data_IF_637203422095
#
_entry.id   IF_637203422095
#
_cell.length_a   1.000
_cell.length_b   1.000
_cell.length_c   1.000
_cell.angle_alpha   90.00
_cell.angle_beta   90.00
_cell.angle_gamma   90.00
#
_symmetry.space_group_name_H-M   'P 1'
#
loop_
_entity.id
_entity.type
_entity.pdbx_description
1 polymer ?
#
# COMPACT_ATOMS: atom_id res chain seq x y z
N UNK A 1 18.54 -14.33 3.29
CA UNK A 1 17.87 -13.03 3.46
C UNK A 1 17.42 -12.36 2.17
N UNK A 2 16.45 -12.98 1.41
CA UNK A 2 15.75 -12.55 0.38
C UNK A 2 15.10 -11.39 0.35
N UNK A 3 15.68 -9.85 0.41
CA UNK A 3 15.14 -8.41 0.62
C UNK A 3 13.89 -8.46 -0.67
N UNK A 4 12.75 -9.08 -0.49
CA UNK A 4 11.71 -8.80 -1.87
C UNK A 4 11.77 -7.08 -2.26
N UNK A 5 12.71 -6.28 -1.99
CA UNK A 5 12.34 -4.93 -2.33
C UNK A 5 12.17 -3.92 -1.30
N UNK A 6 13.02 -2.53 -1.21
CA UNK A 6 12.54 -1.62 -0.34
C UNK A 6 11.35 -0.31 -0.74
N UNK A 7 10.69 -0.88 0.70
CA UNK A 7 9.81 0.24 0.53
C UNK A 7 10.33 1.63 1.05
N UNK A 8 10.05 2.65 0.37
CA UNK A 8 10.15 4.10 0.55
C UNK A 8 9.39 4.57 1.34
N UNK A 9 8.25 4.74 1.49
CA UNK A 9 7.14 5.01 1.96
C UNK A 9 5.66 4.06 2.35
N UNK A 10 5.22 3.82 3.78
CA UNK A 10 4.34 3.40 3.37
C UNK A 10 3.18 4.25 4.37
N UNK A 11 1.94 4.29 3.67
CA UNK A 11 0.86 4.79 4.40
C UNK A 11 -0.50 4.18 4.27
N UNK A 12 -1.05 3.48 5.60
CA UNK A 12 -2.11 2.89 6.17
C UNK A 12 -2.98 3.93 6.48
N UNK A 13 -4.57 3.77 5.64
CA UNK A 13 -5.69 4.95 6.00
C UNK A 13 -6.65 4.17 6.89
N UNK A 14 -6.96 4.63 7.75
CA UNK A 14 -7.50 4.61 9.13
C UNK A 14 -8.87 5.73 9.00
N UNK A 15 -10.39 4.69 9.71
CA UNK A 15 -11.33 6.11 9.70
C UNK A 15 -11.23 6.60 10.80
N UNK A 16 -11.37 7.72 10.60
CA UNK A 16 -11.00 8.69 12.13
C UNK A 16 -12.20 8.94 13.14
N UNK A 17 -13.58 8.26 12.03
CA UNK A 17 -14.77 8.18 13.15
C UNK A 17 -14.83 7.38 14.02
N UNK A 18 -14.09 6.40 13.69
CA UNK A 18 -14.34 5.23 14.22
C UNK A 18 -12.84 4.67 14.90
N UNK A 19 -11.77 5.38 14.96
CA UNK A 19 -10.19 4.70 15.07
C UNK A 19 -9.74 3.58 14.50
N UNK A 20 -10.66 2.67 13.47
CA UNK A 20 -10.07 1.93 13.12
C UNK A 20 -9.62 1.34 11.58
N UNK A 21 -8.79 1.22 10.84
CA UNK A 21 -8.26 1.10 9.73
C UNK A 21 -9.34 0.67 8.64
N UNK A 22 -9.47 0.93 7.67
CA UNK A 22 -10.48 0.84 6.42
C UNK A 22 -9.78 -0.44 5.69
N UNK A 23 -8.85 -1.08 6.18
CA UNK A 23 -7.80 -2.58 5.71
C UNK A 23 -7.12 -1.85 4.40
N UNK A 24 -7.19 -0.56 4.51
CA UNK A 24 -6.22 -0.09 2.92
C UNK A 24 -5.62 1.03 3.28
N UNK A 25 -4.41 1.02 1.95
CA UNK A 25 -3.72 1.43 2.29
C UNK A 25 -2.61 1.65 1.13
N UNK A 26 -1.64 2.25 1.23
CA UNK A 26 -0.35 2.78 -0.39
C UNK A 26 0.71 2.40 0.36
N UNK A 27 1.80 2.05 -0.49
CA UNK A 27 3.32 1.84 -0.20
C UNK A 27 3.94 2.10 -1.66
N UNK A 28 4.36 3.18 -1.24
CA UNK A 28 6.04 3.39 -2.39
C UNK A 28 7.31 2.49 -2.15
N UNK A 29 7.36 1.93 -3.48
CA UNK A 29 8.84 1.32 -3.51
C UNK A 29 10.17 2.31 -4.03
N UNK A 30 11.42 1.86 -4.01
CA UNK A 30 11.99 2.52 -4.36
C UNK A 30 12.42 2.08 -5.95
N UNK A 31 12.13 0.84 -6.80
CA UNK A 31 11.93 0.46 -8.09
C UNK A 31 10.32 -0.17 -8.57
N UNK A 32 10.03 0.21 -9.78
CA UNK A 32 9.10 -0.16 -10.25
C UNK A 32 8.90 -2.08 -10.00
N UNK A 33 9.87 -2.57 -10.31
CA UNK A 33 10.57 -3.74 -10.66
C UNK A 33 10.19 -4.39 -9.27
N UNK A 34 10.97 -3.94 -8.79
CA UNK A 34 10.88 -4.34 -6.84
C UNK A 34 8.97 -4.12 -6.45
N UNK A 35 8.49 -3.10 -6.83
CA UNK A 35 6.87 -2.72 -6.90
C UNK A 35 6.27 -4.19 -7.34
N UNK A 36 6.62 -4.51 -8.73
CA UNK A 36 6.05 -6.03 -9.12
C UNK A 36 6.46 -7.25 -8.73
N UNK A 37 7.82 -7.33 -7.88
CA UNK A 37 7.75 -8.80 -7.11
C UNK A 37 7.38 -8.50 -6.09
N UNK A 38 7.18 -7.64 -5.60
CA UNK A 38 6.31 -7.49 -4.14
C UNK A 38 4.62 -7.55 -4.36
N UNK A 39 4.40 -7.06 -5.59
CA UNK A 39 2.76 -7.30 -5.54
C UNK A 39 2.51 -8.60 -6.03
N UNK A 40 3.35 -9.53 -7.01
CA UNK A 40 2.84 -10.68 -7.14
C UNK A 40 3.53 -11.30 -5.87
N UNK A 41 3.91 -11.46 -4.93
CA UNK A 41 4.24 -11.78 -3.47
C UNK A 41 3.37 -11.68 -2.67
N UNK A 42 2.80 -10.39 -2.49
CA UNK A 42 1.77 -10.08 -1.11
C UNK A 42 0.16 -10.24 -2.06
N UNK A 43 0.32 -9.94 -3.29
CA UNK A 43 -1.68 -9.91 -3.53
C UNK A 43 -1.92 -11.56 -3.14
N UNK A 44 -3.09 -12.00 -2.91
CA UNK A 44 -3.61 -12.77 -2.43
C UNK A 44 -3.03 -13.60 -0.78
N UNK A 45 -2.12 -13.12 -0.38
CA UNK A 45 -1.57 -13.06 0.82
C UNK A 45 -2.49 -13.12 2.38
N UNK A 46 -3.12 -14.03 2.45
CA UNK A 46 -3.66 -13.55 3.95
C UNK A 46 -5.26 -12.85 3.54
N UNK A 47 -5.61 -12.64 2.36
CA UNK A 47 -6.58 -11.95 2.25
C UNK A 47 -6.47 -10.60 1.86
N UNK A 48 -4.78 -10.28 1.84
CA UNK A 48 -4.55 -8.98 1.79
C UNK A 48 -4.50 -8.72 0.13
N UNK A 49 -5.24 -7.59 -0.83
CA UNK A 49 -4.86 -7.15 -1.89
C UNK A 49 -4.04 -6.30 -2.29
N UNK A 50 -3.39 -6.55 -3.24
CA UNK A 50 -2.19 -5.48 -3.82
C UNK A 50 -2.80 -5.28 -5.30
N UNK A 51 -2.50 -3.84 -5.73
CA UNK A 51 -2.65 -3.58 -6.78
C UNK A 51 -1.55 -2.77 -7.22
N UNK A 52 -0.68 -2.38 -8.40
CA UNK A 52 -0.48 -0.81 -8.72
C UNK A 52 -1.06 0.17 -8.77
N UNK A 53 -0.53 1.34 -7.74
CA UNK A 53 -1.25 2.55 -7.88
C UNK A 53 -1.30 3.60 -8.83
N UNK A 54 -2.46 3.99 -9.68
CA UNK A 54 -2.44 4.83 -10.82
C UNK A 54 -1.88 6.18 -10.30
N UNK A 55 -1.54 6.25 -9.09
CA UNK A 55 -1.14 7.86 -8.96
C UNK A 55 -0.47 8.37 -7.48
N UNK A 56 0.37 9.02 -7.97
CA UNK A 56 0.98 9.45 -7.04
C UNK A 56 0.33 10.94 -6.21
N UNK A 57 -0.20 10.45 -5.29
CA UNK A 57 -1.10 11.47 -4.85
C UNK A 57 -0.28 12.71 -4.36
N UNK A 58 -1.36 13.32 -5.46
CA UNK A 58 -1.20 14.79 -5.54
C UNK A 58 -1.41 15.62 -6.74
N UNK A 59 -1.32 14.95 -8.22
CA UNK A 59 -2.02 15.45 -9.20
C UNK A 59 -3.50 15.26 -9.58
N UNK A 60 -4.61 16.08 -10.04
CA UNK A 60 -5.53 16.37 -10.00
C UNK A 60 -6.16 15.17 -11.77
N UNK A 61 -7.40 15.47 -12.21
CA UNK A 61 -7.82 14.55 -13.13
C UNK A 61 -7.10 14.87 -14.54
N UNK A 62 -6.40 14.66 -15.36
CA UNK A 62 -6.89 14.85 -16.67
C UNK A 62 -7.47 13.19 -17.15
N UNK A 63 -8.47 13.23 -17.94
CA UNK A 63 -8.83 12.56 -18.98
C UNK A 63 -9.11 10.72 -18.10
N UNK A 64 -10.15 10.25 -18.06
CA UNK A 64 -10.82 8.90 -18.15
C UNK A 64 -10.03 7.90 -18.70
N UNK A 65 -8.89 7.46 -18.45
CA UNK A 65 -8.08 6.26 -19.71
C UNK A 65 -9.05 4.78 -19.09
N UNK A 66 -9.56 3.96 -19.48
CA UNK A 66 -9.93 2.82 -19.25
C UNK A 66 -9.26 1.81 -18.42
N UNK A 67 -9.55 1.09 -17.89
CA UNK A 67 -8.68 0.10 -16.97
C UNK A 67 -8.33 -0.91 -17.84
N UNK A 68 -7.28 -0.80 -18.51
CA UNK A 68 -6.88 -1.97 -18.84
C UNK A 68 -5.32 -1.72 -18.79
N UNK A 69 -4.64 -2.65 -18.19
CA UNK A 69 -3.57 -3.11 -17.84
C UNK A 69 -3.24 -1.47 -17.24
N UNK A 70 -2.88 -1.33 -15.83
CA UNK A 70 -2.01 -0.58 -15.23
C UNK A 70 -0.59 -0.80 -15.49
N UNK A 71 -0.51 0.28 -15.87
CA UNK A 71 1.08 0.23 -15.85
C UNK A 71 2.04 0.03 -14.64
N UNK A 72 2.76 -0.58 -14.68
CA UNK A 72 4.11 -0.93 -13.69
C UNK A 72 4.74 -0.28 -13.29
N UNK A 73 4.17 0.48 -11.70
CA UNK A 73 4.62 1.78 -11.03
C UNK A 73 4.98 1.22 -9.82
N UNK A 74 6.35 2.00 -9.63
CA UNK A 74 6.88 1.95 -7.72
C UNK A 74 5.54 2.15 -6.72
N UNK A 75 4.30 3.19 -7.05
CA UNK A 75 3.48 3.40 -5.77
C UNK A 75 2.56 1.76 -5.92
N UNK A 76 2.17 0.85 -5.09
CA UNK A 76 1.37 0.21 -4.62
C UNK A 76 0.24 0.61 -3.95
N UNK A 77 -1.26 -0.20 -3.79
CA UNK A 77 -2.31 0.11 -3.26
C UNK A 77 -2.23 -0.94 -2.53
N UNK A 78 -2.66 -1.39 -1.19
CA UNK A 78 -2.31 -2.82 -0.35
C UNK A 78 -4.11 -2.50 0.11
N UNK A 79 -4.94 -3.50 0.27
CA UNK A 79 -6.37 -3.82 0.56
C UNK A 79 -6.13 -5.28 1.39
N UNK A 80 -7.12 -5.09 2.24
CA UNK A 80 -7.69 -6.40 2.71
C UNK A 80 -6.50 -6.83 4.13
N UNK A 81 -6.38 -5.58 4.25
CA UNK A 81 -5.01 -5.17 5.91
C UNK A 81 -6.14 -5.71 7.35
N UNK A 82 -5.73 -6.64 8.22
CA UNK A 82 -6.10 -6.80 8.76
C UNK A 82 -6.88 -5.56 10.30
N UNK A 83 -8.41 -5.20 9.64
CA UNK A 83 -8.79 -4.32 10.48
C UNK A 83 -9.62 -4.74 11.38
N UNK A 84 -9.65 -4.33 12.76
CA UNK A 84 -9.19 -2.82 13.19
C UNK A 84 -7.77 -3.07 13.23
N UNK A 85 -6.79 -3.62 13.51
CA UNK A 85 -5.11 -3.81 13.83
C UNK A 85 -4.61 -3.39 13.25
N UNK A 86 -4.31 -2.65 12.08
CA UNK A 86 -4.11 -2.83 10.76
C UNK A 86 -3.14 -1.08 11.65
N UNK A 87 -2.45 -1.51 12.05
CA UNK A 87 -1.50 0.16 12.51
C UNK A 87 -0.31 0.03 11.98
N UNK A 88 0.33 0.76 11.77
CA UNK A 88 1.70 1.13 10.75
C UNK A 88 2.74 -0.18 11.66
N UNK A 89 2.29 -0.74 12.92
CA UNK A 89 3.34 -1.00 13.24
C UNK A 89 3.40 -2.60 12.62
N UNK A 90 1.57 -3.54 12.89
CA UNK A 90 1.59 -4.32 12.19
C UNK A 90 2.10 -4.62 10.82
N UNK A 91 1.68 -3.38 10.25
CA UNK A 91 1.94 -3.31 8.55
C UNK A 91 3.63 -3.39 8.26
N UNK A 92 4.41 -2.83 9.37
CA UNK A 92 5.73 -3.07 8.73
C UNK A 92 6.10 -4.02 9.33
N UNK A 93 5.91 -5.17 10.12
CA UNK A 93 6.27 -6.69 10.90
C UNK A 93 5.80 -7.27 9.97
N UNK A 94 4.32 -7.12 8.82
CA UNK A 94 3.94 -7.78 8.06
C UNK A 94 5.15 -7.88 6.53
N UNK A 95 5.57 -6.68 6.54
CA UNK A 95 6.57 -6.52 5.15
C UNK A 95 7.57 -6.80 5.54
N UNK A 96 7.96 -6.53 6.29
CA UNK A 96 9.30 -7.45 7.39
C UNK A 96 9.32 -9.19 7.44
N UNK A 97 8.47 -9.42 7.41
CA UNK A 97 8.10 -10.88 7.74
C UNK A 97 8.08 -11.52 6.02
N UNK A 98 8.10 -10.77 5.35
CA UNK A 98 7.64 -10.97 3.19
C UNK A 98 9.15 -10.86 3.18
N UNK A 99 10.15 -10.25 3.27
CA UNK A 99 11.67 -9.89 3.52
C UNK A 99 11.28 -8.27 2.76
N UNK A 100 10.27 -7.80 2.96
CA UNK A 100 10.29 -5.84 2.32
C UNK A 100 10.73 -4.79 3.60
N UNK A 101 11.85 -4.08 3.12
CA UNK A 101 12.28 -2.91 4.20
C UNK A 101 11.66 -1.67 3.51
N UNK A 102 10.95 -0.93 5.38
CA UNK A 102 10.41 -0.66 5.01
C UNK A 102 10.86 1.03 5.36
N UNK A 103 11.65 1.84 4.85
CA UNK A 103 12.33 2.69 5.55
C UNK A 103 11.06 3.88 5.88
N UNK A 104 10.03 3.97 5.43
CA UNK A 104 9.03 4.91 6.65
C UNK A 104 7.60 4.79 6.13
N UNK A 105 7.36 4.29 7.34
CA UNK A 105 5.43 4.03 7.55
C UNK A 105 5.01 5.55 8.62
N UNK A 106 3.67 5.35 7.51
CA UNK A 106 3.02 6.63 8.45
C UNK A 106 1.17 6.14 8.54
N UNK A 107 0.35 6.45 9.63
CA UNK A 107 -0.74 6.21 9.57
C UNK A 107 -1.83 7.63 9.26
N UNK A 108 -2.40 7.61 8.24
CA UNK A 108 -3.14 8.44 8.02
C UNK A 108 -4.87 8.53 8.20
N UNK A 109 -5.13 9.35 9.26
CA UNK A 109 -6.35 9.05 9.22
C UNK A 109 -7.22 9.70 8.12
N UNK A 110 -8.49 9.07 7.41
CA UNK A 110 -9.39 9.68 6.42
C UNK A 110 -9.91 10.86 7.25
N UNK A 111 -9.57 12.16 6.71
CA UNK A 111 -10.05 13.06 7.11
C UNK A 111 -11.12 13.51 5.84
N UNK A 112 -11.56 12.78 5.32
CA UNK A 112 -12.49 12.86 4.07
C UNK A 112 -13.66 13.27 4.86
N UNK A 113 -13.69 13.82 5.75
CA UNK A 113 -15.31 13.80 6.75
C UNK A 113 -16.23 14.72 5.39
N UNK A 114 -17.05 13.73 5.61
CA UNK A 114 -18.54 14.48 5.22
C UNK A 114 -18.82 15.98 5.92
#
# INVERSE_FOLDING_TARGET
FSTCGTIVSSRVVVDYSTGQSKGSGFVKFSTVDEAQVAIHKLNGQGGILVKFADKDVGQAPRAAAPATGRAPSSNLYVTGLPSPEADQASLHGMFEALGLSVLRSRVIPDTRGT
#
